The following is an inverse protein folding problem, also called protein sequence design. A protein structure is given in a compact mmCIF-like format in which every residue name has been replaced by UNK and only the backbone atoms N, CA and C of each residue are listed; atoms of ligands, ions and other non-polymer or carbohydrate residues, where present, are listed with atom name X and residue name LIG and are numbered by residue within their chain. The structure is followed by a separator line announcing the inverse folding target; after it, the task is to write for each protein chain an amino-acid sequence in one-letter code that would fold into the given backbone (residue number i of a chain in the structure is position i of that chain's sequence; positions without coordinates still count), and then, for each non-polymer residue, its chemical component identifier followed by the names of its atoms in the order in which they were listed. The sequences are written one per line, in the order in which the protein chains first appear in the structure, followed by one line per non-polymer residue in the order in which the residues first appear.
data_IF_426229937087
#
_entry.id   IF_426229937087
#
_cell.length_a   1.000
_cell.length_b   1.000
_cell.length_c   1.000
_cell.angle_alpha   90.00
_cell.angle_beta   90.00
_cell.angle_gamma   90.00
#
_symmetry.space_group_name_H-M   'P 1'
#
loop_
_entity.id
_entity.type
_entity.pdbx_description
1 polymer ?
#
# COMPACT_ATOMS: atom_id res chain seq x y z
N UNK A 1 20.09 -50.29 -38.09
CA UNK A 1 21.02 -49.05 -37.71
C UNK A 1 20.34 -48.24 -37.26
N UNK A 2 20.21 -48.09 -35.75
CA UNK A 2 19.42 -46.66 -35.70
C UNK A 2 20.21 -45.73 -35.02
N UNK A 3 20.50 -44.30 -35.03
CA UNK A 3 21.02 -43.26 -34.47
C UNK A 3 19.73 -42.04 -33.80
N UNK A 4 19.51 -42.21 -32.80
CA UNK A 4 18.40 -41.50 -32.47
C UNK A 4 19.88 -40.19 -31.85
N UNK A 5 19.01 -39.60 -32.45
CA UNK A 5 19.34 -37.95 -31.85
C UNK A 5 19.84 -37.34 -30.54
N UNK A 6 20.87 -37.39 -30.24
CA UNK A 6 20.29 -36.53 -28.94
C UNK A 6 20.58 -35.14 -28.72
N UNK A 7 18.93 -34.74 -28.40
CA UNK A 7 18.87 -33.12 -28.06
C UNK A 7 19.28 -32.29 -27.08
N UNK A 8 20.50 -31.75 -27.38
CA UNK A 8 20.91 -30.69 -26.24
C UNK A 8 19.98 -30.16 -25.97
N UNK A 9 19.20 -29.96 -24.51
CA UNK A 9 18.96 -28.95 -23.93
C UNK A 9 19.84 -28.15 -23.08
N UNK A 10 19.82 -27.25 -23.35
CA UNK A 10 20.95 -26.02 -23.21
C UNK A 10 20.78 -25.70 -21.45
N UNK A 11 21.94 -26.10 -20.90
CA UNK A 11 21.86 -25.45 -19.21
C UNK A 11 22.27 -24.30 -19.15
N UNK A 12 21.19 -23.22 -19.06
CA UNK A 12 21.35 -21.78 -18.63
C UNK A 12 23.15 -21.78 -17.41
N UNK A 13 23.69 -20.91 -17.92
CA UNK A 13 24.77 -20.59 -17.10
C UNK A 13 24.92 -19.78 -16.33
N UNK A 14 23.73 -18.94 -16.01
CA UNK A 14 23.28 -18.49 -14.96
C UNK A 14 22.03 -18.89 -13.84
N UNK A 15 22.23 -18.74 -12.87
CA UNK A 15 21.03 -19.29 -11.52
C UNK A 15 19.82 -17.65 -11.40
N UNK A 16 18.95 -18.02 -12.11
CA UNK A 16 17.69 -17.46 -12.08
C UNK A 16 17.36 -17.02 -10.38
N UNK A 17 17.23 -15.60 -10.24
CA UNK A 17 17.40 -15.53 -8.73
C UNK A 17 16.14 -15.41 -8.28
N UNK A 18 15.43 -15.31 -7.15
CA UNK A 18 13.75 -15.44 -6.84
C UNK A 18 13.62 -14.81 -5.35
N UNK A 19 12.61 -13.99 -5.32
CA UNK A 19 12.35 -13.38 -3.69
C UNK A 19 11.69 -14.80 -3.26
N UNK A 20 11.88 -15.18 -1.78
CA UNK A 20 10.99 -16.07 -1.31
C UNK A 20 10.18 -15.16 -0.48
N UNK A 21 8.87 -15.71 -0.52
CA UNK A 21 7.78 -15.64 0.60
C UNK A 21 8.07 -14.40 1.86
N UNK A 22 8.85 -14.81 2.13
CA UNK A 22 9.43 -13.94 3.29
C UNK A 22 10.80 -12.66 2.75
N UNK A 23 10.51 -12.48 1.15
CA UNK A 23 11.88 -11.64 0.50
C UNK A 23 13.11 -12.04 0.66
N UNK A 24 13.10 -13.11 1.00
CA UNK A 24 15.40 -14.16 1.44
C UNK A 24 15.27 -14.31 -0.53
N UNK A 25 16.67 -14.05 -0.42
CA UNK A 25 17.02 -14.75 -1.90
C UNK A 25 17.01 -16.02 -1.65
N UNK A 26 16.92 -16.46 -3.12
CA UNK A 26 16.42 -17.73 -3.42
C UNK A 26 17.01 -18.08 -4.92
N UNK A 27 18.12 -19.15 -5.42
CA UNK A 27 18.03 -19.40 -6.70
C UNK A 27 17.22 -20.60 -7.01
N UNK A 28 17.08 -20.52 -8.93
CA UNK A 28 16.29 -21.59 -9.27
C UNK A 28 17.09 -21.96 -9.86
N UNK A 29 18.06 -23.16 -10.30
CA UNK A 29 18.80 -24.10 -11.06
C UNK A 29 17.64 -25.16 -11.91
N UNK A 30 17.45 -25.39 -12.85
CA UNK A 30 16.88 -26.79 -13.64
C UNK A 30 15.54 -27.14 -12.63
N UNK A 31 14.71 -26.02 -12.17
CA UNK A 31 13.74 -26.48 -11.56
C UNK A 31 13.92 -26.99 -10.10
N UNK A 32 14.78 -26.61 -9.60
CA UNK A 32 15.20 -27.09 -8.51
C UNK A 32 15.23 -25.82 -7.76
N UNK A 33 14.64 -25.27 -5.87
CA UNK A 33 14.94 -24.09 -5.46
C UNK A 33 16.22 -24.17 -4.49
N UNK A 34 16.60 -23.22 -4.16
CA UNK A 34 17.99 -23.60 -3.22
C UNK A 34 17.79 -21.88 -2.26
N UNK A 35 18.20 -21.97 -1.41
CA UNK A 35 18.43 -20.74 -0.22
C UNK A 35 19.93 -21.19 0.02
N UNK A 36 20.29 -19.27 0.21
CA UNK A 36 21.34 -18.74 0.92
C UNK A 36 22.06 -19.56 2.06
N UNK A 37 22.91 -20.44 2.14
CA UNK A 37 23.96 -20.99 3.19
C UNK A 37 24.97 -19.94 3.79
N UNK A 38 25.80 -19.84 3.18
CA UNK A 38 26.52 -18.63 3.60
C UNK A 38 27.23 -17.91 2.13
N UNK A 39 27.74 -16.94 1.75
CA UNK A 39 29.27 -16.44 0.84
C UNK A 39 30.66 -16.56 1.73
N UNK A 40 31.40 -16.46 0.77
CA UNK A 40 32.85 -16.02 0.90
C UNK A 40 33.26 -15.27 -0.41
N UNK A 41 33.70 -13.89 -0.08
CA UNK A 41 33.38 -12.67 -1.16
C UNK A 41 32.38 -12.78 -2.28
N UNK A 42 32.81 -13.08 -3.49
CA UNK A 42 31.44 -13.28 -4.39
C UNK A 42 31.01 -14.97 -4.49
N UNK A 43 31.88 -15.58 -3.72
CA UNK A 43 31.63 -16.99 -3.74
C UNK A 43 30.35 -17.07 -2.93
N UNK A 44 29.00 -17.98 -3.61
CA UNK A 44 28.36 -18.54 -2.70
C UNK A 44 27.74 -19.61 -2.86
N UNK A 45 27.55 -20.10 -1.49
CA UNK A 45 27.02 -21.73 -0.78
C UNK A 45 25.56 -21.53 -0.89
N UNK A 46 24.58 -22.46 -1.39
CA UNK A 46 23.52 -22.81 -1.64
C UNK A 46 23.19 -24.33 -1.12
N UNK A 47 22.21 -24.55 -0.93
CA UNK A 47 21.61 -25.21 -0.39
C UNK A 47 20.13 -25.92 -0.80
N UNK A 48 19.52 -26.59 -0.78
CA UNK A 48 18.38 -27.50 -1.59
C UNK A 48 17.22 -26.51 -0.71
N UNK A 49 16.34 -26.27 -0.76
CA UNK A 49 14.90 -25.59 -0.08
C UNK A 49 14.72 -26.84 0.88
N UNK A 50 14.36 -28.18 0.47
CA UNK A 50 13.97 -29.55 0.96
C UNK A 50 15.26 -29.80 2.12
N UNK A 51 15.95 -29.59 2.50
CA UNK A 51 17.04 -29.73 3.77
C UNK A 51 16.67 -29.72 4.90
N UNK A 52 15.33 -28.45 5.36
CA UNK A 52 14.42 -28.51 6.30
C UNK A 52 13.38 -29.05 6.47
N UNK A 53 13.20 -30.27 5.48
CA UNK A 53 12.04 -31.00 5.33
C UNK A 53 12.47 -32.56 6.18
N UNK A 54 11.64 -33.06 7.24
CA UNK A 54 11.53 -34.18 8.18
C UNK A 54 11.71 -34.97 7.29
N UNK A 55 10.73 -34.99 6.52
CA UNK A 55 10.65 -36.78 5.74
C UNK A 55 11.18 -36.92 4.55
N UNK A 56 11.32 -35.69 3.63
CA UNK A 56 12.23 -35.48 1.99
C UNK A 56 12.88 -34.54 2.30
N UNK A 57 14.30 -34.92 3.31
CA UNK A 57 15.30 -34.00 3.38
C UNK A 57 16.59 -34.26 2.24
N UNK A 58 16.52 -33.32 1.85
CA UNK A 58 17.62 -33.10 0.72
C UNK A 58 18.76 -32.25 0.83
N UNK A 59 19.95 -33.18 1.13
CA UNK A 59 21.28 -32.66 1.23
C UNK A 59 21.76 -32.05 -0.45
N UNK A 60 21.78 -31.92 -1.76
CA UNK A 60 22.08 -31.11 -2.80
C UNK A 60 22.23 -30.05 -2.49
N UNK A 61 23.85 -29.70 -2.61
CA UNK A 61 23.91 -28.32 -2.89
C UNK A 61 24.96 -27.59 -4.24
N UNK A 62 24.33 -26.33 -4.51
CA UNK A 62 24.81 -25.95 -5.51
C UNK A 62 26.38 -24.44 -5.17
N UNK A 63 26.92 -24.11 -5.53
CA UNK A 63 27.65 -22.95 -6.19
C UNK A 63 27.85 -21.97 -6.87
N UNK A 64 27.52 -20.84 -6.74
CA UNK A 64 27.71 -20.00 -7.37
C UNK A 64 28.55 -18.40 -7.20
N UNK A 65 29.12 -17.87 -8.16
CA UNK A 65 29.96 -16.90 -8.62
C UNK A 65 29.13 -15.82 -8.79
N UNK A 66 29.07 -14.75 -7.86
CA UNK A 66 28.34 -13.75 -8.29
C UNK A 66 29.29 -12.52 -9.32
N UNK A 67 28.18 -12.01 -10.28
CA UNK A 67 28.73 -11.41 -11.33
C UNK A 67 27.71 -9.82 -11.65
N UNK A 68 28.44 -8.98 -10.98
CA UNK A 68 27.13 -7.48 -11.08
C UNK A 68 26.32 -8.04 -10.15
N UNK A 69 24.99 -8.45 -10.46
CA UNK A 69 23.83 -8.72 -10.24
C UNK A 69 23.14 -9.98 -10.68
N UNK A 70 24.17 -10.92 -11.02
CA UNK A 70 23.79 -12.15 -11.61
C UNK A 70 24.71 -13.48 -11.20
N UNK A 71 24.27 -14.13 -10.72
CA UNK A 71 24.71 -15.43 -10.01
C UNK A 71 24.97 -16.50 -11.33
N UNK A 72 26.05 -16.55 -11.42
CA UNK A 72 27.07 -17.68 -12.45
C UNK A 72 27.01 -18.69 -11.95
N UNK A 73 26.39 -19.54 -12.37
CA UNK A 73 26.68 -21.35 -11.80
C UNK A 73 28.09 -21.59 -12.07
N UNK A 74 28.59 -21.93 -10.63
CA UNK A 74 30.17 -22.84 -10.89
C UNK A 74 29.85 -24.08 -10.35
N UNK A 75 29.09 -24.71 -9.44
CA UNK A 75 29.13 -26.11 -9.21
C UNK A 75 27.54 -26.42 -9.43
N UNK A 76 26.97 -27.52 -9.90
CA UNK A 76 25.89 -28.31 -9.92
C UNK A 76 25.77 -29.22 -10.54
N UNK A 77 24.72 -30.06 -9.89
CA UNK A 77 24.63 -31.42 -10.11
C UNK A 77 23.13 -31.96 -9.41
N UNK A 78 22.61 -32.11 -10.87
CA UNK A 78 20.99 -32.35 -10.60
C UNK A 78 20.78 -33.99 -9.78
N UNK A 79 21.76 -34.99 -10.07
CA UNK A 79 22.03 -36.22 -9.49
C UNK A 79 21.83 -36.60 -8.08
N UNK A 80 22.30 -35.33 -7.37
CA UNK A 80 21.99 -35.29 -5.93
C UNK A 80 20.79 -35.02 -5.26
N UNK A 81 20.00 -34.94 -6.28
CA UNK A 81 18.90 -34.69 -5.48
C UNK A 81 17.88 -35.92 -5.51
N UNK A 82 17.33 -36.06 -4.47
CA UNK A 82 16.63 -37.47 -4.17
C UNK A 82 14.84 -37.04 -4.64
N UNK A 83 14.64 -36.10 -4.83
CA UNK A 83 13.14 -35.94 -5.62
C UNK A 83 13.52 -35.21 -6.72
N UNK A 84 12.34 -35.04 -7.57
CA UNK A 84 12.28 -34.69 -8.86
C UNK A 84 12.00 -33.11 -9.01
N UNK A 85 12.97 -32.23 -10.05
CA UNK A 85 12.70 -30.94 -10.22
C UNK A 85 11.27 -30.24 -10.44
N UNK A 86 10.91 -29.35 -9.46
CA UNK A 86 9.70 -28.48 -9.46
C UNK A 86 9.10 -27.43 -10.26
N UNK A 87 9.33 -27.55 -11.56
CA UNK A 87 9.54 -26.37 -12.58
C UNK A 87 8.07 -25.63 -12.31
N UNK A 88 6.92 -25.88 -11.81
CA UNK A 88 5.94 -25.09 -11.78
C UNK A 88 5.99 -23.78 -10.41
N UNK A 89 6.98 -24.18 -9.71
CA UNK A 89 7.01 -23.16 -7.78
C UNK A 89 8.01 -22.39 -8.07
N UNK A 90 9.39 -21.88 -8.85
CA UNK A 90 9.94 -20.37 -9.10
C UNK A 90 9.24 -19.84 -9.68
N UNK A 91 7.85 -19.97 -10.82
CA UNK A 91 6.82 -19.22 -11.51
C UNK A 91 6.07 -18.88 -10.45
N UNK A 92 5.11 -20.15 -10.03
CA UNK A 92 4.12 -19.43 -8.60
C UNK A 92 4.92 -18.18 -7.75
N UNK A 93 6.09 -18.63 -7.40
CA UNK A 93 7.20 -17.55 -6.66
C UNK A 93 6.95 -16.49 -6.96
N UNK A 94 6.91 -16.70 -8.64
CA UNK A 94 6.93 -14.77 -9.04
C UNK A 94 5.86 -14.89 -9.00
N UNK A 95 4.73 -15.31 -9.59
CA UNK A 95 3.33 -14.54 -9.40
C UNK A 95 2.97 -14.07 -7.90
N UNK A 96 3.49 -14.64 -6.97
CA UNK A 96 3.33 -14.09 -5.65
C UNK A 96 4.00 -12.94 -4.95
N UNK A 97 5.38 -12.61 -5.92
CA UNK A 97 6.59 -11.75 -5.68
C UNK A 97 5.86 -10.66 -6.32
N UNK A 98 5.01 -10.62 -7.43
CA UNK A 98 4.47 -9.69 -8.51
C UNK A 98 3.06 -9.06 -7.37
N UNK A 99 2.50 -10.09 -7.06
CA UNK A 99 0.61 -9.37 -6.53
C UNK A 99 1.16 -8.14 -5.23
N UNK A 100 2.52 -9.31 -4.53
CA UNK A 100 3.07 -8.27 -3.47
C UNK A 100 3.43 -7.14 -3.65
N UNK A 101 4.23 -6.78 -4.95
CA UNK A 101 5.57 -5.70 -5.08
C UNK A 101 4.01 -4.77 -6.15
N UNK A 102 2.97 -5.48 -6.87
CA UNK A 102 2.01 -4.79 -6.94
C UNK A 102 0.90 -4.37 -5.63
N UNK A 103 0.72 -4.91 -4.47
CA UNK A 103 0.25 -4.61 -3.17
C UNK A 103 0.94 -3.44 -2.79
N UNK A 104 2.05 -3.09 -3.06
CA UNK A 104 2.70 -1.93 -2.34
C UNK A 104 2.68 -0.73 -2.97
N UNK A 105 2.60 -0.73 -4.30
CA UNK A 105 2.91 0.66 -5.33
C UNK A 105 0.95 1.05 -5.55
N UNK A 106 0.14 0.12 -5.75
CA UNK A 106 -1.60 0.35 -5.95
C UNK A 106 -1.73 0.36 -4.58
N UNK A 107 -3.11 1.07 -4.99
CA UNK A 107 -4.07 1.60 -4.07
C UNK A 107 -5.42 0.24 -4.23
N UNK A 108 -5.02 -0.21 -5.43
CA UNK A 108 -6.22 -1.19 -5.71
C UNK A 108 -6.62 -2.18 -5.04
N UNK A 109 -8.16 -2.34 -4.97
CA UNK A 109 -7.99 -3.66 -4.12
C UNK A 109 -7.71 -5.37 -4.37
N UNK A 110 -7.38 -6.03 -3.29
CA UNK A 110 -7.01 -7.12 -3.50
C UNK A 110 -7.32 -8.02 -4.21
N UNK A 111 -8.38 -8.12 -4.36
CA UNK A 111 -9.33 -9.35 -5.16
C UNK A 111 -8.88 -8.60 -6.75
N UNK A 112 -8.57 -7.26 -7.02
CA UNK A 112 -8.20 -6.68 -8.69
C UNK A 112 -6.92 -7.14 -9.01
N UNK A 113 -6.00 -6.78 -8.04
CA UNK A 113 -4.66 -7.29 -8.29
C UNK A 113 -4.54 -8.54 -8.37
N UNK A 114 -5.31 -9.65 -7.77
CA UNK A 114 -5.06 -11.06 -7.84
C UNK A 114 -5.59 -11.73 -9.13
N UNK A 115 -7.12 -11.07 -10.00
CA UNK A 115 -7.62 -11.51 -11.26
C UNK A 115 -6.26 -11.03 -12.34
N UNK A 116 -5.65 -9.69 -12.48
CA UNK A 116 -5.18 -9.34 -13.43
C UNK A 116 -3.68 -9.87 -12.97
N UNK A 117 -2.72 -10.27 -11.85
CA UNK A 117 -1.94 -11.65 -12.23
C UNK A 117 -2.16 -12.39 -12.67
N UNK A 118 -3.26 -12.64 -12.37
CA UNK A 118 -4.00 -14.22 -12.68
C UNK A 118 -4.07 -14.70 -14.05
N UNK A 119 -5.08 -13.49 -14.73
CA UNK A 119 -5.15 -13.49 -16.33
C UNK A 119 -3.72 -13.10 -17.45
N UNK A 120 -2.64 -12.58 -16.72
CA UNK A 120 -0.84 -12.78 -16.94
C UNK A 120 -0.21 -13.46 -16.89
N UNK A 121 -0.71 -14.94 -15.81
CA UNK A 121 0.32 -15.76 -15.32
C UNK A 121 -0.41 -17.27 -16.37
N UNK A 122 0.69 -17.96 -16.92
CA UNK A 122 0.17 -19.17 -17.85
C UNK A 122 -0.72 -20.21 -17.18
N UNK A 123 -1.60 -20.85 -17.83
CA UNK A 123 -2.41 -21.64 -17.42
C UNK A 123 -2.02 -22.48 -16.76
N UNK A 124 -0.71 -23.31 -16.60
CA UNK A 124 -0.42 -24.49 -16.25
C UNK A 124 -0.49 -24.13 -15.33
N UNK A 125 0.57 -22.96 -14.75
CA UNK A 125 0.67 -22.83 -13.05
C UNK A 125 -0.52 -22.30 -12.39
N UNK A 126 -1.51 -21.79 -13.05
CA UNK A 126 -2.97 -21.11 -12.01
C UNK A 126 -3.22 -23.08 -11.14
N UNK A 127 -3.61 -23.67 -11.41
CA UNK A 127 -3.89 -24.76 -9.97
C UNK A 127 -2.99 -25.03 -8.89
N UNK A 128 -1.98 -24.39 -9.33
CA UNK A 128 -0.27 -23.96 -8.41
C UNK A 128 -0.71 -22.84 -7.26
N UNK A 129 -0.90 -22.49 -8.23
CA UNK A 129 -1.25 -21.08 -7.29
C UNK A 129 -1.69 -20.78 -5.20
N UNK A 130 -1.68 -20.38 -4.46
CA UNK A 130 -1.68 -20.22 -3.35
C UNK A 130 -3.32 -20.39 -3.63
N UNK A 131 -3.82 -20.23 -2.24
CA UNK A 131 -5.71 -19.95 -2.02
C UNK A 131 -5.91 -18.82 -1.85
N UNK A 132 -7.11 -18.02 -2.55
CA UNK A 132 -7.00 -16.31 -2.89
C UNK A 132 -6.78 -15.71 -1.74
N UNK A 133 -7.55 -16.06 -0.35
CA UNK A 133 -7.28 -15.76 0.66
C UNK A 133 -5.69 -15.71 1.56
N UNK A 134 -5.45 -16.29 1.23
CA UNK A 134 -4.03 -16.21 1.18
C UNK A 134 -3.25 -15.53 0.93
N UNK A 135 -3.22 -15.70 -0.72
CA UNK A 135 -2.79 -14.38 -1.24
C UNK A 135 -2.98 -12.98 -0.92
N UNK A 136 -4.32 -12.59 -0.45
CA UNK A 136 -5.03 -11.51 -0.18
C UNK A 136 -4.61 -10.94 1.12
N UNK A 137 -4.07 -12.39 1.94
CA UNK A 137 -3.71 -11.85 3.24
C UNK A 137 -2.20 -11.35 3.14
N UNK A 138 -1.26 -12.07 2.17
CA UNK A 138 -0.27 -11.43 1.38
C UNK A 138 -0.38 -9.97 0.99
N UNK A 139 -0.57 -9.92 0.66
CA UNK A 139 -1.11 -8.60 0.02
C UNK A 139 -1.47 -7.45 0.66
N UNK A 140 -2.04 -7.73 1.72
CA UNK A 140 -2.47 -6.76 2.91
C UNK A 140 -1.48 -6.72 3.88
N UNK A 141 -0.29 -7.93 4.39
CA UNK A 141 0.80 -7.43 5.02
C UNK A 141 1.80 -6.73 4.13
N UNK A 142 1.97 -7.24 2.82
CA UNK A 142 2.83 -6.00 2.36
C UNK A 142 2.87 -4.64 1.55
N UNK A 143 1.57 -4.38 2.28
CA UNK A 143 0.97 -2.75 2.22
C UNK A 143 1.55 -2.65 3.31
N UNK A 144 1.40 -3.36 4.35
CA UNK A 144 2.08 -2.31 6.19
C UNK A 144 3.25 -2.12 5.87
N UNK A 145 4.42 -2.93 5.15
CA UNK A 145 5.18 -2.56 5.32
C UNK A 145 6.36 -1.28 4.45
N UNK A 146 4.95 -0.69 3.60
CA UNK A 146 5.87 0.39 2.65
C UNK A 146 4.58 1.71 3.65
N UNK A 147 3.53 1.20 4.52
CA UNK A 147 2.88 1.81 5.47
C UNK A 147 3.93 2.18 6.57
N UNK A 148 5.18 2.19 6.61
CA UNK A 148 6.40 2.81 7.77
C UNK A 148 6.09 4.37 8.52
N UNK A 149 5.23 4.62 7.67
CA UNK A 149 4.21 5.57 8.79
C UNK A 149 3.60 4.68 9.83
N UNK A 150 4.41 4.09 11.16
CA UNK A 150 3.86 3.55 12.46
C UNK A 150 2.87 4.65 12.53
N UNK A 151 1.38 3.93 12.41
CA UNK A 151 0.23 5.47 12.92
C UNK A 151 0.08 5.70 14.51
N UNK A 152 0.25 6.81 14.30
CA UNK A 152 0.75 7.42 15.57
C UNK A 152 -0.24 7.49 16.79
N UNK A 153 0.72 7.22 18.02
CA UNK A 153 0.27 6.70 19.28
C UNK A 153 -0.36 7.72 19.69
N UNK A 154 0.08 8.73 19.78
CA UNK A 154 -0.08 9.96 20.28
C UNK A 154 -0.65 11.49 19.48
N UNK A 155 -1.09 11.85 19.92
CA UNK A 155 -1.25 13.52 19.06
C UNK A 155 0.10 14.34 18.54
N UNK A 156 1.07 14.26 19.82
CA UNK A 156 2.29 15.17 19.71
C UNK A 156 3.04 14.21 18.71
N UNK A 157 3.10 13.29 18.47
CA UNK A 157 3.34 12.10 17.81
C UNK A 157 3.10 11.94 15.74
N UNK A 158 2.12 12.67 15.68
CA UNK A 158 1.20 13.06 14.07
C UNK A 158 1.95 13.94 13.75
N UNK A 159 2.05 14.11 12.37
CA UNK A 159 2.99 14.95 11.54
C UNK A 159 2.10 14.56 10.56
N UNK A 160 1.25 15.91 9.77
CA UNK A 160 0.73 16.16 8.80
C UNK A 160 1.62 16.25 7.37
N UNK A 161 2.28 14.86 6.48
CA UNK A 161 3.21 14.68 5.63
C UNK A 161 2.83 15.98 4.59
N UNK A 162 3.61 16.47 4.38
CA UNK A 162 3.44 17.76 3.10
C UNK A 162 2.62 17.22 1.65
N UNK A 163 3.02 16.16 1.36
CA UNK A 163 2.73 15.44 0.12
C UNK A 163 1.40 15.28 0.52
N UNK A 164 0.28 15.20 2.05
CA UNK A 164 -0.81 15.06 1.72
C UNK A 164 -1.57 16.22 2.33
N UNK A 165 -1.07 17.63 2.03
CA UNK A 165 -1.45 18.67 2.81
C UNK A 165 -1.81 19.32 1.08
N UNK A 166 -1.54 18.82 -0.05
CA UNK A 166 -1.72 19.53 -1.50
C UNK A 166 -2.45 18.46 -1.98
N UNK A 167 -3.66 18.82 -2.84
CA UNK A 167 -4.65 18.25 -3.88
C UNK A 167 -3.23 17.65 -5.45
N UNK A 168 -4.02 16.77 -5.88
CA UNK A 168 -3.36 16.49 -7.41
C UNK A 168 -2.82 17.40 -8.22
N UNK A 169 -3.80 18.32 -8.11
CA UNK A 169 -3.29 19.49 -9.22
C UNK A 169 -2.06 21.02 -7.86
N UNK A 170 -1.63 20.35 -7.35
CA UNK A 170 -1.16 21.33 -6.19
C UNK A 170 -1.46 22.18 -5.34
N UNK A 171 -2.74 22.35 -5.35
CA UNK A 171 -3.45 23.23 -4.81
C UNK A 171 -3.41 22.97 -2.63
N UNK A 172 -3.01 24.10 -1.80
CA UNK A 172 -2.76 23.20 -0.71
C UNK A 172 -4.61 23.08 -0.31
N UNK A 173 -4.71 22.06 0.19
CA UNK A 173 -6.42 21.73 0.93
C UNK A 173 -6.16 21.20 2.19
N UNK A 174 -5.09 21.31 2.38
CA UNK A 174 -4.78 20.34 4.50
C UNK A 174 -4.07 21.97 5.22
N UNK A 175 -4.47 21.82 6.41
CA UNK A 175 -4.50 22.51 7.46
C UNK A 175 -4.21 22.09 8.90
N UNK A 176 -3.18 21.90 9.36
CA UNK A 176 -2.80 21.32 11.43
C UNK A 176 -3.03 22.77 11.92
N UNK A 177 -4.03 22.18 13.14
CA UNK A 177 -4.22 23.83 13.80
C UNK A 177 -4.29 23.01 14.98
N UNK A 178 -3.36 23.42 16.07
CA UNK A 178 -2.89 22.76 17.44
C UNK A 178 -3.72 23.47 18.49
N UNK A 179 -4.21 23.85 19.32
CA UNK A 179 -4.96 24.36 20.15
C UNK A 179 -5.07 23.69 21.39
N UNK A 180 -3.68 23.69 22.38
CA UNK A 180 -3.41 23.15 23.52
C UNK A 180 -2.43 21.86 23.37
N UNK A 181 -3.46 20.92 23.78
CA UNK A 181 -3.45 19.38 23.84
C UNK A 181 -4.33 18.85 22.73
N UNK A 182 -5.05 19.59 22.45
CA UNK A 182 -6.18 19.21 20.96
C UNK A 182 -5.84 19.85 19.83
N UNK A 183 -6.33 18.78 18.22
CA UNK A 183 -5.74 19.19 17.03
C UNK A 183 -7.16 19.54 16.34
N UNK A 184 -7.01 19.75 15.04
CA UNK A 184 -8.02 19.96 13.92
C UNK A 184 -7.26 20.24 13.23
N UNK A 185 -7.47 19.05 11.78
CA UNK A 185 -7.20 18.60 10.70
C UNK A 185 -8.41 19.55 9.89
N UNK A 186 -7.79 20.90 9.22
CA UNK A 186 -8.78 21.26 8.00
C UNK A 186 -8.45 20.68 6.66
N UNK A 187 -9.90 20.62 6.36
CA UNK A 187 -9.21 20.27 4.62
C UNK A 187 -10.40 20.87 4.17
N UNK A 188 -9.85 22.10 3.36
CA UNK A 188 -10.74 23.00 2.56
C UNK A 188 -9.78 23.41 1.53
N UNK A 189 -10.47 23.95 0.54
CA UNK A 189 -9.56 24.65 -0.74
C UNK A 189 -9.97 26.26 -0.17
N UNK A 190 -9.05 27.17 -1.32
CA UNK A 190 -9.11 28.41 -1.36
C UNK A 190 -10.65 28.74 -1.73
N UNK A 191 -11.02 28.02 -3.04
CA UNK A 191 -12.51 28.09 -3.82
C UNK A 191 -13.64 27.78 -2.75
N UNK A 192 -13.40 26.95 -2.10
CA UNK A 192 -14.41 26.63 -0.92
C UNK A 192 -14.97 27.60 -0.17
N UNK A 193 -14.25 28.52 0.34
CA UNK A 193 -15.14 29.48 0.71
C UNK A 193 -15.69 30.42 0.41
N UNK A 194 -15.24 31.05 -1.44
CA UNK A 194 -16.00 31.41 -2.04
C UNK A 194 -17.78 30.99 -2.06
N UNK A 195 -17.26 29.46 -2.84
CA UNK A 195 -18.70 28.77 -2.85
C UNK A 195 -19.93 29.13 -1.16
N UNK A 196 -19.14 29.15 -0.24
CA UNK A 196 -19.93 29.03 1.22
C UNK A 196 -20.44 30.72 1.34
N UNK A 197 -19.55 31.51 0.71
CA UNK A 197 -19.93 33.22 0.44
C UNK A 197 -21.69 33.07 -0.18
N UNK A 198 -21.20 32.86 -1.27
CA UNK A 198 -22.86 32.65 -2.47
C UNK A 198 -23.68 31.60 -2.02
N UNK A 199 -23.32 30.93 -0.57
CA UNK A 199 -24.33 30.06 -0.57
C UNK A 199 -25.21 30.78 0.29
N UNK A 200 -26.66 31.04 0.74
CA UNK A 200 -27.87 31.27 1.36
C UNK A 200 -27.67 30.60 2.71
N UNK A 201 -27.47 29.29 2.52
CA UNK A 201 -27.24 28.03 3.64
C UNK A 201 -26.43 27.11 4.14
N UNK A 202 -25.49 27.18 5.43
CA UNK A 202 -24.84 25.60 5.57
C UNK A 202 -25.56 24.33 6.11
N UNK A 203 -25.01 23.44 5.92
CA UNK A 203 -25.34 22.34 6.27
C UNK A 203 -24.21 21.34 7.11
N UNK A 204 -24.39 21.68 8.20
CA UNK A 204 -23.31 21.08 9.10
C UNK A 204 -23.64 19.69 9.68
N UNK A 205 -22.68 19.10 9.64
CA UNK A 205 -23.04 16.89 10.47
C UNK A 205 -21.49 16.68 10.88
N UNK A 206 -21.93 16.16 12.43
CA UNK A 206 -20.49 15.75 12.61
C UNK A 206 -20.80 13.89 12.36
N UNK A 207 -20.03 12.96 12.15
CA UNK A 207 -19.57 11.68 12.10
C UNK A 207 -18.97 11.16 13.10
N UNK A 208 -19.24 10.10 13.53
CA UNK A 208 -17.99 9.34 14.43
C UNK A 208 -17.62 7.82 14.15
N UNK A 209 -18.51 7.71 13.01
CA UNK A 209 -18.41 5.65 12.51
C UNK A 209 -16.78 5.86 11.67
N UNK A 210 -16.25 6.51 11.49
CA UNK A 210 -15.31 7.17 10.48
C UNK A 210 -13.96 7.91 10.68
N UNK A 211 -13.62 7.88 11.70
CA UNK A 211 -12.51 8.18 12.55
C UNK A 211 -11.47 8.02 13.06
N UNK A 212 -10.54 7.53 12.57
CA UNK A 212 -9.22 7.08 13.66
C UNK A 212 -9.16 7.12 14.69
N UNK A 213 -8.60 6.65 15.77
CA UNK A 213 -8.41 6.43 17.08
C UNK A 213 -7.64 7.59 17.79
N UNK A 214 -7.19 8.63 17.34
CA UNK A 214 -6.53 9.67 17.87
C UNK A 214 -7.77 10.91 17.50
N UNK A 215 -8.66 10.55 16.64
CA UNK A 215 -9.35 11.96 16.48
C UNK A 215 -10.81 11.63 16.78
N UNK A 216 -12.13 11.98 17.44
CA UNK A 216 -13.26 11.74 18.11
C UNK A 216 -14.38 12.11 17.19
N UNK A 217 -14.09 12.95 16.20
CA UNK A 217 -15.06 13.64 15.29
C UNK A 217 -14.91 14.09 14.20
N UNK A 218 -15.43 13.59 12.96
CA UNK A 218 -15.26 13.91 11.31
C UNK A 218 -16.35 15.48 11.47
N UNK A 219 -15.99 16.36 11.33
CA UNK A 219 -17.43 17.67 11.53
C UNK A 219 -16.97 18.43 9.47
N UNK A 220 -18.34 18.21 9.01
CA UNK A 220 -18.63 18.51 7.83
C UNK A 220 -19.53 20.02 7.42
N UNK A 221 -18.92 20.72 6.68
CA UNK A 221 -19.73 21.74 6.38
C UNK A 221 -20.16 21.50 5.35
N UNK A 222 -21.07 21.59 4.54
CA UNK A 222 -22.11 21.56 3.14
C UNK A 222 -22.87 22.73 2.89
N UNK A 223 -22.46 22.91 1.48
CA UNK A 223 -23.28 24.06 0.69
C UNK A 223 -23.76 23.73 -0.41
N UNK A 224 -24.74 24.71 -0.62
CA UNK A 224 -25.26 24.59 -2.24
C UNK A 224 -23.89 24.74 -3.10
N UNK A 225 -23.44 24.04 -4.08
CA UNK A 225 -22.55 24.58 -5.10
C UNK A 225 -23.58 24.37 -6.90
N UNK A 226 -23.45 25.29 -7.05
CA UNK A 226 -24.27 25.02 -8.97
C UNK A 226 -25.11 26.56 -8.53
N UNK A 227 -25.38 26.92 -10.36
CA UNK A 227 -26.23 27.66 -10.13
C UNK A 227 -27.63 28.05 -9.87
N UNK A 228 -28.55 29.35 -10.32
CA UNK A 228 -29.52 28.77 -9.32
C UNK A 228 -30.94 27.65 -9.62
N UNK A 229 -30.72 27.23 -10.68
CA UNK A 229 -31.82 26.20 -10.84
C UNK A 229 -30.90 24.84 -11.14
N UNK A 230 -29.97 24.44 -10.75
CA UNK A 230 -29.30 22.80 -10.39
C UNK A 230 -28.53 22.63 -9.61
N UNK A 231 -28.25 23.41 -8.35
CA UNK A 231 -27.71 23.40 -7.32
C UNK A 231 -27.52 22.50 -6.78
N UNK A 232 -26.51 21.53 -6.26
CA UNK A 232 -26.53 20.61 -5.57
C UNK A 232 -25.14 20.56 -4.06
N UNK A 233 -26.11 20.01 -3.06
CA UNK A 233 -25.22 20.45 -1.27
C UNK A 233 -23.92 19.30 -1.60
N UNK A 234 -23.11 19.89 -1.83
CA UNK A 234 -21.73 19.53 -1.96
C UNK A 234 -20.65 19.52 -0.33
N UNK A 235 -20.14 18.72 0.28
CA UNK A 235 -19.05 19.13 1.04
C UNK A 235 -18.02 20.17 0.74
N UNK A 236 -17.95 21.19 1.34
CA UNK A 236 -16.99 21.95 1.17
C UNK A 236 -15.97 22.32 2.25
N UNK A 237 -16.12 21.65 3.38
CA UNK A 237 -15.26 22.03 4.34
C UNK A 237 -14.96 20.46 4.87
N UNK A 238 -14.11 20.21 5.58
CA UNK A 238 -14.16 19.24 6.70
C UNK A 238 -13.15 19.07 7.52
N UNK A 239 -13.33 18.85 8.69
CA UNK A 239 -12.71 18.63 9.91
C UNK A 239 -12.32 18.02 10.93
N UNK A 240 -11.04 17.56 10.83
CA UNK A 240 -10.65 16.31 11.66
C UNK A 240 -10.98 16.53 12.94
N UNK A 241 -11.60 16.64 14.11
CA UNK A 241 -11.07 16.80 15.59
C UNK A 241 -11.04 15.96 16.75
N UNK A 242 -10.13 16.81 17.83
CA UNK A 242 -9.72 15.63 18.47
C UNK A 242 -11.30 15.52 19.48
N UNK A 243 -11.67 16.82 19.87
CA UNK A 243 -12.52 16.76 21.11
C UNK A 243 -14.22 17.61 20.12
N UNK A 244 -14.65 17.41 21.06
CA UNK A 244 -15.96 18.24 21.08
C UNK A 244 -15.99 19.25 21.92
N UNK A 245 -14.92 20.31 21.86
CA UNK A 245 -15.46 21.54 22.96
C UNK A 245 -16.03 22.18 21.95
N UNK A 246 -16.57 23.21 22.75
CA UNK A 246 -16.88 24.90 22.04
C UNK A 246 -15.76 25.75 22.17
N UNK A 247 -14.62 25.44 23.09
CA UNK A 247 -13.11 26.70 22.13
C UNK A 247 -13.00 25.78 21.14
N UNK A 248 -12.82 24.44 20.67
CA UNK A 248 -12.26 23.53 19.13
C UNK A 248 -13.16 24.15 17.89
N UNK A 249 -14.54 24.27 18.22
CA UNK A 249 -15.41 24.44 17.42
C UNK A 249 -15.28 26.10 17.03
N UNK A 250 -15.21 27.05 18.38
CA UNK A 250 -14.87 28.70 18.14
C UNK A 250 -13.58 28.33 17.08
N UNK A 251 -12.45 27.90 17.33
CA UNK A 251 -11.11 27.74 16.72
C UNK A 251 -11.01 27.26 14.91
N UNK A 252 -12.32 25.84 15.27
CA UNK A 252 -12.80 25.93 13.78
C UNK A 252 -13.22 27.09 12.66
N UNK A 253 -13.79 27.66 13.13
CA UNK A 253 -14.52 28.88 12.41
C UNK A 253 -13.54 30.26 12.26
N UNK A 254 -12.92 30.67 13.49
CA UNK A 254 -11.70 31.57 13.32
C UNK A 254 -11.01 31.47 12.05
N UNK A 255 -10.38 29.91 12.43
CA UNK A 255 -9.50 29.69 10.91
C UNK A 255 -10.19 29.64 9.56
N UNK A 256 -11.71 29.06 9.44
CA UNK A 256 -12.43 29.46 8.36
C UNK A 256 -12.37 30.85 7.91
N UNK A 257 -12.51 31.75 8.99
CA UNK A 257 -13.18 33.68 8.27
C UNK A 257 -11.40 33.71 8.46
N UNK A 258 -10.56 33.67 9.03
CA UNK A 258 -9.18 34.38 8.33
C UNK A 258 -8.96 33.73 7.04
N UNK A 259 -9.22 32.39 6.83
CA UNK A 259 -9.01 31.95 5.46
C UNK A 259 -9.57 32.41 4.10
N UNK A 260 -10.92 33.02 4.59
CA UNK A 260 -12.12 33.46 4.05
C UNK A 260 -11.33 35.01 3.66
N UNK A 261 -10.90 35.50 4.92
CA UNK A 261 -10.61 36.87 4.81
C UNK A 261 -8.98 37.04 3.96
N UNK A 262 -8.34 36.22 3.99
CA UNK A 262 -7.14 36.21 3.53
C UNK A 262 -7.51 36.17 1.42
N UNK A 263 -8.46 35.63 1.52
CA UNK A 263 -9.40 35.77 -0.24
C UNK A 263 -10.25 37.50 -0.40
N UNK A 264 -10.13 38.01 0.91
CA UNK A 264 -11.06 39.44 0.70
C UNK A 264 -12.69 39.17 0.90
N UNK A 265 -13.03 37.88 1.07
CA UNK A 265 -14.13 37.16 1.10
C UNK A 265 -15.19 37.40 2.74
N UNK A 266 -16.35 37.48 2.50
CA UNK A 266 -16.85 37.57 3.99
C UNK A 266 -18.05 36.63 4.05
N UNK A 267 -17.57 35.56 5.03
CA UNK A 267 -18.58 34.32 5.53
C UNK A 267 -19.78 34.81 6.27
N UNK A 268 -21.13 35.25 5.88
CA UNK A 268 -22.30 35.54 6.57
C UNK A 268 -23.51 34.85 5.63
N UNK A 269 -23.30 33.73 6.45
CA UNK A 269 -25.18 32.52 5.39
C UNK A 269 -25.99 33.24 6.31
N UNK A 270 -27.20 33.14 5.83
CA UNK A 270 -28.71 33.58 6.52
C UNK A 270 -28.81 32.33 6.69
N UNK A 271 -28.80 31.07 6.86
CA UNK A 271 -28.86 30.42 7.75
C UNK A 271 -28.34 29.19 8.47
N UNK A 272 -28.26 28.69 9.31
CA UNK A 272 -27.44 27.58 9.42
C UNK A 272 -28.05 26.46 9.95
N UNK A 273 -28.14 25.09 9.46
CA UNK A 273 -28.73 23.86 9.42
C UNK A 273 -27.43 23.09 10.46
N UNK A 274 -27.93 22.57 11.54
CA UNK A 274 -26.75 22.20 12.15
C UNK A 274 -27.64 20.75 13.37
N UNK A 275 -27.35 19.78 13.29
CA UNK A 275 -27.91 18.81 14.66
C UNK A 275 -27.15 19.37 16.25
N UNK A 276 -28.08 18.55 16.96
CA UNK A 276 -27.62 19.00 18.49
C UNK A 276 -26.95 18.90 19.36
N UNK A 277 -25.56 19.88 18.62
CA UNK A 277 -24.63 18.80 19.30
C UNK A 277 -24.22 19.48 21.01
N UNK A 278 -24.57 19.18 21.99
CA UNK A 278 -24.62 18.98 23.26
C UNK A 278 -22.35 19.98 23.67
N UNK A 279 -22.23 20.95 23.84
CA UNK A 279 -21.07 20.98 24.19
C UNK A 279 -20.53 20.44 25.63
#
# INVERSE_FOLDING_TARGET
MASSKNSDIGTSSYAEVIKSTKGKCKINIDGFLYIKDKNRDDVYYWICERKSQKETKCTARATTIRTGDQHKIHKFDAQQHNHAPEASKPEVLKACNQMKELGQISNDQPARIINDVIATTSREIQPCLPRKDAVRQQIKRARRVCDEELEPKTLDDFKLPDAYSITLNGIHFAKNITEGTERILLFTTAENPKLLQEAKFWIMDGTFKTVPTLFRQLYSIHAPAGGNINFRIVPLVYALMTMKSEELYEKLFQELNEMAEEHELELKPDFILTDFEQG
#
